data_IF_100161474596
#
_entry.id   IF_100161474596
#
_cell.length_a   1.000
_cell.length_b   1.000
_cell.length_c   1.000
_cell.angle_alpha   90.00
_cell.angle_beta   90.00
_cell.angle_gamma   90.00
#
_symmetry.space_group_name_H-M   'P 1'
#
loop_
_entity.id
_entity.type
_entity.pdbx_description
1 polymer ?
#
# COMPACT_ATOMS: atom_id res chain seq x y z
N UNK A 1 60.68 -1.21 -9.22
CA UNK A 1 60.15 -0.18 -8.22
C UNK A 1 58.62 -0.12 -8.70
N UNK A 2 57.60 -0.39 -7.58
CA UNK A 2 55.92 -0.34 -8.35
C UNK A 2 55.54 0.68 -8.63
N UNK A 3 54.81 0.83 -9.58
CA UNK A 3 53.76 0.92 -10.00
C UNK A 3 52.90 2.80 -8.95
N UNK A 4 51.84 3.35 -9.35
CA UNK A 4 50.52 3.26 -9.80
C UNK A 4 49.96 4.18 -10.49
N UNK A 5 49.04 4.64 -11.38
CA UNK A 5 48.39 5.41 -12.09
C UNK A 5 47.29 5.60 -11.05
N UNK A 6 47.26 7.01 -10.86
CA UNK A 6 46.32 7.42 -10.04
C UNK A 6 44.87 7.90 -10.67
N UNK A 7 43.89 6.87 -10.86
CA UNK A 7 42.96 7.19 -11.22
C UNK A 7 41.74 8.01 -10.28
N UNK A 8 41.05 9.38 -10.98
CA UNK A 8 40.40 9.96 -9.60
C UNK A 8 39.14 9.57 -10.24
N UNK A 9 38.41 8.78 -9.24
CA UNK A 9 37.43 8.63 -9.46
C UNK A 9 36.28 9.18 -8.63
N UNK A 10 35.49 10.29 -9.22
CA UNK A 10 34.37 11.38 -8.70
C UNK A 10 33.53 10.83 -8.78
N UNK A 11 33.18 10.28 -7.53
CA UNK A 11 31.81 9.40 -7.07
C UNK A 11 30.71 10.81 -7.74
N UNK A 12 30.06 9.96 -8.24
CA UNK A 12 28.53 10.75 -8.93
C UNK A 12 27.77 10.89 -8.45
N UNK A 13 27.47 11.71 -7.12
CA UNK A 13 26.54 11.85 -5.61
C UNK A 13 24.61 11.89 -6.88
N UNK A 14 24.30 10.95 -7.26
CA UNK A 14 23.01 11.18 -7.37
C UNK A 14 22.19 11.10 -5.93
N UNK A 15 22.12 12.34 -5.70
CA UNK A 15 20.49 12.73 -4.75
C UNK A 15 19.63 12.55 -5.43
N UNK A 16 18.62 11.73 -4.64
CA UNK A 16 17.12 11.48 -5.35
C UNK A 16 16.97 12.09 -4.61
N UNK A 17 16.31 13.45 -5.40
CA UNK A 17 15.73 14.21 -5.37
C UNK A 17 14.01 13.62 -5.07
N UNK A 18 13.32 13.88 -3.88
CA UNK A 18 11.94 13.58 -3.12
C UNK A 18 11.08 14.78 -3.93
N UNK A 19 10.90 14.47 -5.09
CA UNK A 19 9.32 14.86 -5.15
C UNK A 19 8.71 15.60 -3.89
N UNK A 20 8.37 17.17 -4.54
CA UNK A 20 8.33 17.85 -2.95
C UNK A 20 6.47 17.99 -3.30
N UNK A 21 5.49 17.38 -2.16
CA UNK A 21 4.13 17.59 -2.63
C UNK A 21 3.08 16.69 -1.44
N UNK A 22 3.41 15.31 -1.50
CA UNK A 22 2.20 14.59 -0.23
C UNK A 22 3.10 14.42 0.93
N UNK A 23 2.32 14.99 2.02
CA UNK A 23 2.67 14.49 3.45
C UNK A 23 2.66 13.07 3.09
N UNK A 24 3.45 12.32 3.46
CA UNK A 24 3.40 11.19 4.24
C UNK A 24 2.40 10.74 5.18
N UNK A 25 1.49 9.98 4.52
CA UNK A 25 0.09 9.71 4.87
C UNK A 25 -0.03 9.29 6.53
N UNK A 26 -0.13 10.03 7.08
CA UNK A 26 -0.46 9.79 8.83
C UNK A 26 -1.31 8.35 8.93
N UNK A 27 -1.12 7.49 10.27
CA UNK A 27 -1.59 6.20 10.76
C UNK A 27 -3.02 7.04 10.44
N UNK A 28 -3.50 7.93 11.12
CA UNK A 28 -5.08 8.86 11.19
C UNK A 28 -5.44 9.22 9.51
N UNK A 29 -4.86 9.14 8.69
CA UNK A 29 -5.65 9.32 7.17
C UNK A 29 -5.75 7.84 6.84
N UNK A 30 -5.21 7.26 7.48
CA UNK A 30 -5.30 5.64 6.70
C UNK A 30 -6.68 5.75 6.02
N UNK A 31 -7.62 5.32 7.38
CA UNK A 31 -9.20 5.17 7.36
C UNK A 31 -9.64 5.82 5.82
N UNK A 32 -9.91 7.01 6.17
CA UNK A 32 -9.70 8.02 5.01
C UNK A 32 -9.87 7.95 3.31
N UNK A 33 -8.41 7.74 3.33
CA UNK A 33 -7.95 7.50 2.13
C UNK A 33 -8.32 6.03 1.94
N UNK A 34 -8.10 5.08 2.49
CA UNK A 34 -8.71 3.74 2.17
C UNK A 34 -10.26 3.51 1.46
N UNK A 35 -11.34 4.31 2.49
CA UNK A 35 -12.95 4.52 1.73
C UNK A 35 -12.42 5.20 0.74
N UNK A 36 -11.98 6.09 0.04
CA UNK A 36 -11.84 7.24 -0.99
C UNK A 36 -10.78 5.74 -1.79
N UNK A 37 -10.23 5.23 -1.68
CA UNK A 37 -9.44 4.14 -2.85
C UNK A 37 -10.96 3.13 -3.15
N UNK A 38 -11.65 2.86 -1.72
CA UNK A 38 -12.63 1.94 -2.00
C UNK A 38 -13.69 2.23 -3.16
N UNK A 39 -14.14 3.58 -2.55
CA UNK A 39 -15.38 4.58 -3.54
C UNK A 39 -15.12 4.73 -4.99
N UNK A 40 -13.53 5.19 -5.51
CA UNK A 40 -13.17 4.80 -7.13
C UNK A 40 -13.77 3.25 -7.32
N UNK A 41 -13.02 2.15 -6.36
CA UNK A 41 -13.36 1.07 -7.26
C UNK A 41 -14.75 0.39 -7.13
N UNK A 42 -15.67 0.54 -5.77
CA UNK A 42 -16.94 0.29 -6.05
C UNK A 42 -17.99 0.76 -5.78
N UNK A 43 -17.81 2.40 -6.34
CA UNK A 43 -19.01 3.46 -6.07
C UNK A 43 -18.65 3.46 -4.29
N UNK A 44 -19.86 4.84 -4.22
CA UNK A 44 -19.87 5.44 -3.22
C UNK A 44 -20.44 4.87 -1.80
N UNK A 45 -21.46 3.50 -2.52
CA UNK A 45 -21.84 2.74 -1.58
C UNK A 45 -20.92 2.02 -0.73
N UNK A 46 -19.87 2.22 -0.80
CA UNK A 46 -18.98 0.93 -0.03
C UNK A 46 -18.70 1.32 1.29
N UNK A 47 -18.73 0.47 2.14
CA UNK A 47 -18.96 0.48 3.57
C UNK A 47 -17.44 -0.42 4.26
N UNK A 48 -17.21 -0.13 4.53
CA UNK A 48 -15.67 -0.89 5.63
C UNK A 48 -16.17 -1.06 6.99
N UNK A 49 -15.61 -2.49 7.13
CA UNK A 49 -15.87 -3.03 8.84
C UNK A 49 -14.83 -3.75 9.29
N UNK A 50 -14.00 -4.06 10.04
CA UNK A 50 -13.63 -5.01 10.60
C UNK A 50 -12.02 -4.23 10.38
N UNK A 51 -11.41 -3.01 10.38
CA UNK A 51 -10.51 -2.68 9.88
C UNK A 51 -9.57 -2.51 10.69
N UNK A 52 -8.39 -3.44 9.99
CA UNK A 52 -6.84 -3.64 10.57
C UNK A 52 -5.99 -3.09 9.94
N UNK A 53 -5.43 -1.59 10.62
CA UNK A 53 -4.15 -0.89 9.99
C UNK A 53 -2.77 -1.80 10.70
N UNK A 54 -1.85 -1.61 9.85
CA UNK A 54 -0.53 -2.14 10.41
C UNK A 54 0.29 -1.45 9.36
N UNK A 55 1.53 -0.90 9.88
CA UNK A 55 2.48 -1.00 8.91
C UNK A 55 3.22 -2.23 8.16
N UNK A 56 3.26 -1.15 6.76
CA UNK A 56 4.16 -2.75 5.90
C UNK A 56 5.26 -3.03 5.99
N UNK A 57 5.49 -4.04 6.07
CA UNK A 57 6.57 -4.79 6.31
C UNK A 57 7.60 -4.93 4.87
N UNK A 58 6.65 -5.41 3.78
CA UNK A 58 7.55 -4.98 2.17
C UNK A 58 6.86 -3.75 2.22
N UNK A 59 6.11 -2.77 1.65
CA UNK A 59 5.84 -1.83 1.11
C UNK A 59 6.68 -0.49 2.27
N UNK A 60 6.64 1.08 1.74
CA UNK A 60 6.47 2.02 2.41
C UNK A 60 5.13 2.44 2.38
N UNK A 61 4.95 2.37 3.87
CA UNK A 61 3.60 3.18 4.56
C UNK A 61 2.87 2.08 5.37
N UNK A 62 1.64 1.81 4.83
CA UNK A 62 0.47 1.07 5.83
C UNK A 62 -0.05 -0.30 4.84
N UNK A 63 -0.27 -0.95 5.57
CA UNK A 63 -1.28 -2.56 4.76
C UNK A 63 -2.87 -1.78 5.71
N UNK A 64 -4.21 -1.95 4.78
CA UNK A 64 -5.20 -2.31 5.90
C UNK A 64 -6.36 -3.56 4.86
N UNK A 65 -6.40 -4.20 6.06
CA UNK A 65 -7.41 -5.14 5.86
C UNK A 65 -9.02 -4.87 6.30
N UNK A 66 -9.27 -6.10 5.90
CA UNK A 66 -11.14 -5.85 6.37
C UNK A 66 -12.11 -6.42 5.51
N UNK A 67 -13.69 -6.30 6.04
CA UNK A 67 -14.56 -6.07 4.84
C UNK A 67 -15.29 -4.75 4.58
N UNK A 68 -15.25 -5.57 2.84
CA UNK A 68 -16.09 -3.90 2.79
C UNK A 68 -17.67 -4.54 1.78
N UNK A 69 -18.30 -4.10 2.23
CA UNK A 69 -19.88 -4.30 1.73
C UNK A 69 -19.89 -3.49 0.69
N UNK A 70 -20.94 -3.71 -0.43
CA UNK A 70 -21.17 -2.69 -1.63
C UNK A 70 -22.75 -2.85 -2.21
N UNK A 71 -23.10 -1.79 -2.90
CA UNK A 71 -24.53 -2.19 -3.38
C UNK A 71 -25.03 -3.39 -4.03
N UNK A 72 -25.80 -4.46 -3.45
CA UNK A 72 -25.81 -6.06 -4.21
C UNK A 72 -24.51 -6.73 -3.89
N UNK A 73 -23.86 -6.61 -3.36
CA UNK A 73 -22.75 -7.04 -3.13
C UNK A 73 -22.77 -8.29 -1.61
N UNK A 74 -22.43 -8.83 -1.06
CA UNK A 74 -22.30 -9.61 0.22
C UNK A 74 -20.91 -8.92 0.73
N UNK A 75 -20.50 -9.04 2.60
CA UNK A 75 -19.47 -8.38 2.72
C UNK A 75 -18.08 -8.88 2.10
N UNK A 76 -16.86 -8.74 1.09
CA UNK A 76 -15.94 -9.33 1.04
C UNK A 76 -14.84 -8.87 1.36
N UNK A 77 -13.72 -9.59 1.32
CA UNK A 77 -12.78 -9.54 1.98
C UNK A 77 -12.07 -8.28 1.31
N UNK A 78 -11.04 -7.33 1.59
CA UNK A 78 -9.91 -6.82 0.92
C UNK A 78 -9.08 -6.49 1.46
N UNK A 79 -7.94 -5.45 0.26
CA UNK A 79 -6.60 -5.45 1.15
C UNK A 79 -6.42 -4.17 0.32
N UNK A 80 -5.94 -3.16 1.36
CA UNK A 80 -5.37 -1.83 0.83
C UNK A 80 -3.93 -1.51 1.14
N UNK A 81 -2.67 -1.01 0.22
CA UNK A 81 -1.50 -0.93 1.00
C UNK A 81 -1.09 1.06 0.17
N UNK A 82 -1.18 2.10 1.71
CA UNK A 82 -1.04 3.26 1.23
C UNK A 82 0.65 3.38 0.88
N UNK A 83 1.17 3.72 -0.10
CA UNK A 83 1.25 5.20 -0.94
C UNK A 83 0.48 4.68 -2.14
N UNK A 84 -0.43 4.06 -2.11
CA UNK A 84 -1.33 4.00 -3.61
C UNK A 84 -1.38 3.08 -4.60
N UNK A 85 -1.32 1.59 -3.90
CA UNK A 85 -1.25 0.44 -4.53
C UNK A 85 -2.47 -0.36 -4.08
N UNK A 86 -4.14 -0.33 -4.13
CA UNK A 86 -5.15 -0.98 -4.15
C UNK A 86 -4.99 -2.34 -4.74
N UNK A 87 -5.18 -3.68 -3.67
CA UNK A 87 -4.92 -4.95 -4.18
C UNK A 87 -6.28 -5.85 -3.72
N UNK A 88 -7.36 -6.63 -5.00
CA UNK A 88 -8.07 -7.43 -4.74
C UNK A 88 -9.06 -7.13 -3.82
N UNK A 89 -10.42 -8.09 -4.12
CA UNK A 89 -11.34 -8.16 -3.49
C UNK A 89 -11.79 -9.86 -3.61
N UNK A 90 -12.09 -10.44 -2.76
CA UNK A 90 -12.00 -12.12 -2.59
C UNK A 90 -12.91 -12.43 -4.20
N UNK A 91 -13.78 -12.09 -4.53
CA UNK A 91 -14.31 -12.08 -5.79
C UNK A 91 -13.64 -12.52 -6.95
N UNK A 92 -12.36 -11.26 -6.66
CA UNK A 92 -11.82 -11.08 -8.32
C UNK A 92 -10.47 -12.45 -7.66
N UNK A 93 -9.93 -13.00 -6.68
CA UNK A 93 -8.81 -14.05 -6.51
C UNK A 93 -8.94 -14.73 -4.88
N UNK A 94 -9.58 -15.21 -4.23
CA UNK A 94 -9.51 -15.95 -3.27
C UNK A 94 -7.89 -16.12 -2.82
N UNK A 95 -7.50 -17.18 -3.52
CA UNK A 95 -6.48 -17.11 -3.36
C UNK A 95 -5.28 -16.06 -2.81
N UNK A 96 -5.40 -15.71 -3.54
CA UNK A 96 -4.34 -13.99 -4.01
C UNK A 96 -4.06 -13.51 -2.60
N UNK A 97 -6.05 -13.30 -2.22
CA UNK A 97 -6.55 -12.63 -1.36
C UNK A 97 -5.93 -13.14 0.26
N UNK A 98 -6.32 -14.45 0.56
CA UNK A 98 -5.82 -15.13 1.70
C UNK A 98 -4.13 -15.08 1.89
N UNK A 99 -3.46 -15.17 0.79
CA UNK A 99 -2.12 -15.06 0.68
C UNK A 99 -1.68 -13.78 1.45
N UNK A 100 -1.98 -12.60 0.72
CA UNK A 100 -1.81 -11.12 1.58
C UNK A 100 -2.30 -11.24 2.53
N UNK A 101 -3.42 -10.97 3.09
CA UNK A 101 -3.86 -11.35 4.50
C UNK A 101 -2.47 -11.75 5.60
N UNK A 102 -2.68 -13.62 4.99
CA UNK A 102 -2.12 -13.99 5.98
C UNK A 102 -0.41 -13.56 6.22
N UNK A 103 0.24 -12.85 4.96
CA UNK A 103 1.51 -12.15 5.05
C UNK A 103 1.76 -10.94 5.74
N UNK A 104 -0.07 -10.21 6.03
CA UNK A 104 0.34 -9.42 6.82
C UNK A 104 -0.24 -9.06 8.17
N UNK A 105 -0.03 -10.28 8.45
CA UNK A 105 -1.16 -10.79 9.99
C UNK A 105 -2.21 -10.29 10.29
N UNK A 106 -3.01 -10.21 9.13
CA UNK A 106 -4.84 -10.47 8.84
C UNK A 106 -5.22 -11.91 8.80
#
# INVERSE_FOLDING_TARGET
MTSWTAAILTALQITLAAAPGEAPATRGDVPRLTQEALNRRLGPAARMSDLRIRPSRRMPGFAVCGRVAASGKSAQRFFVVIPGTFAVLDDDDRELVSKYWSLNDC
#
